data_IF_590847033096
#
_entry.id   IF_590847033096
#
_cell.length_a   1.000
_cell.length_b   1.000
_cell.length_c   1.000
_cell.angle_alpha   90.00
_cell.angle_beta   90.00
_cell.angle_gamma   90.00
#
_symmetry.space_group_name_H-M   'P 1'
#
loop_
_entity.id
_entity.type
_entity.pdbx_description
1 polymer ?
#
# COMPACT_ATOMS: atom_id res chain seq x y z
N UNK A 1 19.58 48.70 -4.17
CA UNK A 1 19.30 48.00 -3.43
C UNK A 1 19.10 46.38 -3.62
N UNK A 2 20.27 45.40 -3.60
CA UNK A 2 20.37 44.53 -2.86
C UNK A 2 18.94 44.09 -2.02
N UNK A 3 18.56 42.49 -2.74
CA UNK A 3 18.91 41.28 -2.55
C UNK A 3 18.22 40.28 -3.28
N UNK A 4 18.21 39.36 -4.14
CA UNK A 4 18.82 37.84 -3.65
C UNK A 4 17.40 36.52 -3.88
N UNK A 5 17.13 36.18 -4.44
CA UNK A 5 17.65 34.27 -4.55
C UNK A 5 16.49 33.49 -4.51
N UNK A 6 16.02 32.70 -4.98
CA UNK A 6 17.07 31.55 -6.25
C UNK A 6 15.16 30.30 -6.57
N UNK A 7 15.52 30.09 -8.24
CA UNK A 7 14.24 29.27 -8.35
C UNK A 7 15.47 27.85 -8.23
N UNK A 8 14.83 26.64 -7.38
CA UNK A 8 15.73 25.58 -7.42
C UNK A 8 15.06 24.20 -8.14
N UNK A 9 15.82 24.14 -10.00
CA UNK A 9 15.78 22.95 -10.51
C UNK A 9 16.89 22.79 -10.57
N UNK A 10 16.32 21.28 -10.06
CA UNK A 10 18.05 20.38 -10.09
C UNK A 10 18.27 19.67 -11.30
N UNK A 11 18.74 20.13 -11.84
CA UNK A 11 19.77 20.06 -13.42
C UNK A 11 20.89 18.20 -12.58
N UNK A 12 20.25 17.49 -13.23
CA UNK A 12 20.97 16.01 -12.91
C UNK A 12 21.92 15.91 -14.31
N UNK A 13 23.56 16.67 -14.13
CA UNK A 13 24.58 16.88 -14.75
C UNK A 13 25.55 15.56 -14.64
N UNK A 14 25.10 14.52 -15.36
CA UNK A 14 26.31 13.76 -15.57
C UNK A 14 27.48 14.03 -16.16
N UNK A 15 28.70 13.56 -15.69
CA UNK A 15 29.87 13.72 -16.76
C UNK A 15 30.89 14.11 -15.86
N UNK A 16 32.23 13.75 -15.07
CA UNK A 16 32.83 12.12 -15.72
C UNK A 16 34.19 12.12 -14.76
N UNK A 17 34.50 10.97 -15.17
CA UNK A 17 35.62 10.42 -14.54
C UNK A 17 37.03 11.32 -14.86
N UNK A 18 38.10 11.27 -14.10
CA UNK A 18 39.46 11.09 -14.30
C UNK A 18 40.42 10.14 -13.34
N UNK A 19 40.90 9.46 -14.30
CA UNK A 19 41.56 8.23 -12.89
C UNK A 19 42.96 9.02 -12.82
N UNK A 20 43.57 8.34 -11.51
CA UNK A 20 44.87 7.81 -10.85
C UNK A 20 45.00 7.15 -10.18
N UNK A 21 45.57 5.88 -10.77
CA UNK A 21 46.08 5.14 -10.46
C UNK A 21 47.24 5.24 -8.69
N UNK A 22 46.27 4.43 -8.05
CA UNK A 22 47.26 3.34 -6.97
C UNK A 22 46.59 2.38 -6.12
N UNK A 23 47.38 1.08 -6.84
CA UNK A 23 48.68 0.80 -6.25
C UNK A 23 48.23 -0.19 -4.48
N UNK A 24 47.30 -0.85 -4.70
CA UNK A 24 46.97 -1.77 -3.40
C UNK A 24 46.08 -2.99 -3.60
N UNK A 25 47.04 -4.00 -3.25
CA UNK A 25 46.16 -5.29 -3.52
C UNK A 25 45.30 -6.09 -1.98
N UNK A 26 44.34 -4.90 -1.55
CA UNK A 26 43.71 -6.21 -0.73
C UNK A 26 42.39 -4.96 -0.68
N UNK A 27 41.70 -4.12 -2.14
CA UNK A 27 40.92 -3.45 -2.19
C UNK A 27 39.77 -4.69 -2.79
N UNK A 28 40.00 -6.03 -3.75
CA UNK A 28 40.17 -6.35 -5.12
C UNK A 28 38.41 -7.24 -4.71
N UNK A 29 37.69 -7.20 -3.27
CA UNK A 29 36.95 -8.15 -2.60
C UNK A 29 35.40 -7.24 -2.63
N UNK A 30 35.69 -6.33 -2.44
CA UNK A 30 34.68 -5.13 -2.29
C UNK A 30 33.78 -4.78 -3.80
N UNK A 31 34.55 -4.58 -4.93
CA UNK A 31 34.12 -3.86 -6.25
C UNK A 31 33.55 -5.30 -6.89
N UNK A 32 33.20 -6.38 -7.06
CA UNK A 32 32.19 -7.16 -7.56
C UNK A 32 31.05 -7.68 -7.30
N UNK A 33 30.55 -7.22 -6.24
CA UNK A 33 29.36 -7.87 -5.70
C UNK A 33 28.26 -6.22 -5.79
N UNK A 34 29.12 -5.58 -6.09
CA UNK A 34 28.09 -3.98 -6.26
C UNK A 34 27.02 -4.32 -7.71
N UNK A 35 27.47 -4.94 -8.56
CA UNK A 35 27.17 -5.02 -9.86
C UNK A 35 26.00 -5.46 -10.59
N UNK A 36 25.78 -6.73 -9.42
CA UNK A 36 24.58 -7.46 -10.04
C UNK A 36 23.00 -7.50 -9.55
N UNK A 37 22.83 -6.37 -8.49
CA UNK A 37 22.26 -6.22 -7.86
C UNK A 37 20.66 -4.66 -8.39
N UNK A 38 21.63 -4.51 -10.21
CA UNK A 38 20.72 -3.52 -10.55
C UNK A 38 19.48 -3.97 -11.17
N UNK A 39 19.69 -5.29 -11.83
CA UNK A 39 18.96 -5.68 -13.36
C UNK A 39 17.80 -6.29 -12.42
N UNK A 40 17.58 -7.14 -11.24
CA UNK A 40 16.83 -7.73 -10.68
C UNK A 40 15.45 -6.57 -9.99
N UNK A 41 15.63 -5.28 -10.04
CA UNK A 41 14.87 -4.48 -9.27
C UNK A 41 14.20 -4.59 -10.40
N UNK A 42 13.62 -4.54 -11.34
CA UNK A 42 12.47 -4.42 -12.46
C UNK A 42 11.99 -5.19 -12.88
N UNK A 43 11.79 -6.44 -12.23
CA UNK A 43 10.78 -7.68 -12.09
C UNK A 43 9.96 -7.37 -10.20
N UNK A 44 10.77 -6.80 -9.42
CA UNK A 44 10.00 -6.66 -8.36
C UNK A 44 9.02 -5.56 -8.01
N UNK A 45 8.96 -4.60 -9.16
CA UNK A 45 8.09 -3.18 -9.29
C UNK A 45 6.64 -3.45 -9.26
N UNK A 46 6.15 -4.81 -9.91
CA UNK A 46 4.88 -5.48 -10.09
C UNK A 46 4.08 -5.84 -8.43
N UNK A 47 4.92 -6.29 -8.23
CA UNK A 47 4.75 -7.20 -6.73
C UNK A 47 4.42 -6.15 -5.41
N UNK A 48 5.10 -5.27 -5.12
CA UNK A 48 5.57 -4.78 -3.91
C UNK A 48 4.26 -3.62 -3.67
N UNK A 49 3.44 -2.47 -4.89
CA UNK A 49 2.27 -2.05 -4.65
C UNK A 49 1.19 -2.54 -4.07
N UNK A 50 1.20 -3.38 -4.55
CA UNK A 50 -0.14 -4.31 -4.20
C UNK A 50 -0.27 -4.55 -2.25
N UNK A 51 0.84 -4.96 -1.86
CA UNK A 51 0.85 -5.28 -0.93
C UNK A 51 1.06 -3.90 0.11
N UNK A 52 1.40 -3.37 -0.33
CA UNK A 52 2.01 -1.96 0.27
C UNK A 52 0.13 -0.99 0.15
N UNK A 53 -0.33 -0.58 -0.75
CA UNK A 53 -1.63 -0.78 -0.96
C UNK A 53 -2.92 -0.77 -0.20
N UNK A 54 -2.77 -2.76 0.05
CA UNK A 54 -3.48 -3.40 0.82
C UNK A 54 -3.54 -3.12 2.27
N UNK A 55 -2.12 -2.80 3.01
CA UNK A 55 -1.99 -2.28 4.08
C UNK A 55 -2.50 -1.10 4.49
N UNK A 56 -2.49 -0.39 3.57
CA UNK A 56 -2.82 1.41 3.81
C UNK A 56 -3.97 1.34 3.69
N UNK A 57 -4.71 0.94 2.84
CA UNK A 57 -5.98 0.23 2.79
C UNK A 57 -6.92 0.38 4.24
N UNK A 58 -6.00 -0.94 4.70
CA UNK A 58 -6.98 -1.32 6.02
C UNK A 58 -6.39 -0.43 7.24
N UNK A 59 -5.20 0.40 7.33
CA UNK A 59 -5.16 1.18 8.39
C UNK A 59 -5.95 2.33 7.91
N UNK A 60 -6.25 2.79 7.20
CA UNK A 60 -7.21 3.92 6.78
C UNK A 60 -8.35 3.74 6.84
N UNK A 61 -9.02 2.20 6.77
CA UNK A 61 -10.75 2.09 7.31
C UNK A 61 -10.46 1.96 8.86
N UNK A 62 -9.41 1.76 9.05
CA UNK A 62 -9.40 1.07 10.90
C UNK A 62 -9.25 2.51 11.53
N UNK A 63 -9.06 4.06 10.86
CA UNK A 63 -8.92 5.29 11.27
C UNK A 63 -10.43 5.73 12.01
N UNK A 64 -11.44 4.72 11.13
CA UNK A 64 -12.80 4.80 11.47
C UNK A 64 -12.75 4.83 13.00
N UNK A 65 -13.32 5.48 13.95
CA UNK A 65 -14.04 4.96 15.00
C UNK A 65 -15.21 3.78 15.16
N UNK A 66 -16.01 3.62 14.07
CA UNK A 66 -16.88 3.00 14.13
C UNK A 66 -16.66 1.70 13.46
N UNK A 67 -15.41 1.45 13.15
CA UNK A 67 -14.62 0.17 12.44
C UNK A 67 -14.04 -0.47 13.75
N UNK A 68 -14.40 -2.06 14.02
CA UNK A 68 -13.88 -2.78 15.09
C UNK A 68 -12.80 -3.78 14.61
N UNK A 69 -12.71 -4.04 13.07
CA UNK A 69 -11.60 -4.73 12.43
C UNK A 69 -12.20 -5.02 11.08
N UNK A 70 -10.67 -4.95 9.75
CA UNK A 70 -11.09 -5.12 8.45
C UNK A 70 -10.02 -6.07 8.00
N UNK A 71 -10.35 -6.99 7.10
CA UNK A 71 -9.46 -8.28 6.48
C UNK A 71 -10.21 -8.01 5.23
N UNK A 72 -9.00 -8.14 4.01
CA UNK A 72 -8.95 -8.37 2.65
C UNK A 72 -9.15 -10.59 2.67
N UNK A 73 -10.54 -10.67 2.51
CA UNK A 73 -11.01 -12.57 2.38
C UNK A 73 -10.13 -13.10 1.08
N UNK A 74 -10.04 -14.23 1.23
CA UNK A 74 -9.16 -15.03 0.41
C UNK A 74 -9.76 -15.63 -0.77
N UNK A 75 -11.31 -14.80 -1.07
CA UNK A 75 -12.10 -14.55 -1.99
C UNK A 75 -12.31 -13.56 -2.47
N UNK A 76 -11.17 -12.46 -2.30
CA UNK A 76 -11.21 -11.24 -2.63
C UNK A 76 -12.27 -9.94 -2.15
N UNK A 77 -12.92 -10.43 -1.49
CA UNK A 77 -13.51 -9.08 -0.70
C UNK A 77 -13.54 -8.69 0.55
N UNK A 78 -13.50 -7.11 0.76
CA UNK A 78 -13.17 -6.51 1.52
C UNK A 78 -14.40 -6.92 2.92
N UNK A 79 -13.82 -7.31 3.85
CA UNK A 79 -14.63 -7.69 5.02
C UNK A 79 -14.48 -6.88 6.08
N UNK A 80 -15.33 -5.80 6.32
CA UNK A 80 -15.14 -4.81 7.48
C UNK A 80 -16.51 -5.08 8.89
N UNK A 81 -15.98 -4.98 10.37
CA UNK A 81 -16.55 -5.40 10.73
C UNK A 81 -17.15 -3.56 11.46
N UNK A 82 -18.08 -3.43 11.32
CA UNK A 82 -18.80 -1.94 11.73
C UNK A 82 -19.92 -1.95 13.08
N UNK A 83 -20.07 -0.78 13.92
CA UNK A 83 -21.27 -0.68 14.76
C UNK A 83 -22.45 -0.66 14.29
N UNK A 84 -23.55 -1.42 14.60
CA UNK A 84 -24.38 -1.70 13.94
C UNK A 84 -25.64 -0.77 15.09
N UNK A 85 -25.88 0.81 13.91
CA UNK A 85 -27.19 1.70 14.60
C UNK A 85 -28.30 2.13 14.07
N UNK A 86 -28.53 1.15 13.15
CA UNK A 86 -29.81 1.04 12.60
C UNK A 86 -29.78 2.25 11.25
N UNK A 87 -29.06 2.51 10.79
CA UNK A 87 -28.81 3.17 9.68
C UNK A 87 -28.30 2.54 8.58
N UNK A 88 -28.66 2.73 7.31
CA UNK A 88 -28.17 2.09 6.38
C UNK A 88 -26.68 2.45 5.90
N UNK A 89 -25.80 1.27 5.63
CA UNK A 89 -24.73 1.15 5.68
C UNK A 89 -24.14 0.89 3.80
N UNK A 90 -25.08 0.91 3.22
CA UNK A 90 -24.52 0.74 1.57
C UNK A 90 -23.62 2.37 0.98
N UNK A 91 -24.05 3.26 1.95
CA UNK A 91 -23.12 4.24 1.13
C UNK A 91 -21.83 3.83 1.83
N UNK A 92 -21.36 3.47 2.73
CA UNK A 92 -20.07 3.65 3.76
C UNK A 92 -19.59 1.94 2.84
N UNK A 93 -20.16 1.00 2.33
CA UNK A 93 -19.53 0.17 1.85
C UNK A 93 -18.93 1.11 0.19
N UNK A 94 -19.90 1.46 -0.63
CA UNK A 94 -19.48 2.26 -2.14
C UNK A 94 -18.55 3.35 -1.42
N UNK A 95 -18.05 4.21 -0.29
CA UNK A 95 -16.98 4.72 -0.09
C UNK A 95 -15.53 3.74 0.04
N UNK A 96 -15.78 2.45 0.81
CA UNK A 96 -14.72 1.79 0.43
C UNK A 96 -14.17 0.92 -0.46
N UNK A 97 -14.85 0.82 -1.44
CA UNK A 97 -14.78 0.30 -2.91
C UNK A 97 -13.75 1.45 -3.36
N UNK A 98 -14.28 3.26 -3.29
CA UNK A 98 -13.69 3.75 -3.91
C UNK A 98 -12.33 4.12 -3.57
N UNK A 99 -12.30 3.45 -2.20
CA UNK A 99 -11.13 3.81 -1.32
C UNK A 99 -9.52 2.70 -1.81
N UNK A 100 -10.58 1.15 -1.95
CA UNK A 100 -10.13 0.41 -2.53
C UNK A 100 -9.41 0.42 -4.28
N UNK A 101 -10.02 1.53 -4.58
CA UNK A 101 -9.44 1.94 -6.22
C UNK A 101 -8.48 2.77 -6.08
N UNK A 102 -8.41 3.79 -5.28
CA UNK A 102 -7.47 5.17 -5.22
C UNK A 102 -6.43 4.49 -4.38
N UNK A 103 -6.30 4.08 -3.49
CA UNK A 103 -5.04 2.95 -2.77
C UNK A 103 -4.42 1.82 -3.61
N UNK A 104 -5.47 1.45 -5.05
CA UNK A 104 -4.69 0.33 -5.74
C UNK A 104 -5.16 -0.86 -5.71
N UNK A 105 -5.85 -1.37 -4.59
CA UNK A 105 -6.40 -2.84 -4.49
C UNK A 105 -7.51 -2.74 -4.58
N UNK A 106 -7.26 -4.48 -5.93
CA UNK A 106 -7.99 -4.75 -6.37
C UNK A 106 -8.58 -5.74 -5.70
N UNK A 107 -10.36 -5.85 -5.31
CA UNK A 107 -11.02 -6.36 -4.54
C UNK A 107 -12.59 -6.46 -5.32
N UNK A 108 -13.14 -7.70 -5.08
CA UNK A 108 -14.56 -7.91 -5.93
C UNK A 108 -15.43 -7.08 -5.11
N UNK A 109 -15.44 -6.83 -4.24
CA UNK A 109 -16.65 -6.24 -3.46
C UNK A 109 -16.17 -6.06 -1.98
N UNK A 110 -17.39 -5.32 -1.15
CA UNK A 110 -16.84 -5.24 0.41
C UNK A 110 -18.19 -5.44 0.85
N UNK A 111 -18.16 -6.23 1.96
CA UNK A 111 -19.25 -6.68 2.75
C UNK A 111 -18.79 -5.65 4.38
N UNK A 112 -19.82 -5.60 4.69
CA UNK A 112 -20.16 -5.15 6.01
C UNK A 112 -20.65 -5.80 7.15
N UNK A 113 -20.19 -6.13 8.49
CA UNK A 113 -20.41 -7.34 9.32
C UNK A 113 -20.93 -6.15 10.72
N UNK A 114 -21.76 -6.50 11.17
CA UNK A 114 -22.02 -6.25 12.51
C UNK A 114 -21.03 -6.70 13.81
N UNK A 115 -20.92 -5.53 14.11
CA UNK A 115 -19.31 -5.62 14.92
C UNK A 115 -19.14 -6.44 16.05
N UNK A 116 -20.94 -6.56 16.84
CA UNK A 116 -21.16 -7.68 18.00
C UNK A 116 -21.35 -8.98 17.64
N UNK A 117 -21.42 -9.38 16.09
CA UNK A 117 -21.54 -11.12 16.07
C UNK A 117 -20.75 -11.16 14.81
N UNK A 118 -19.55 -10.15 14.41
CA UNK A 118 -19.08 -10.27 13.53
C UNK A 118 -17.57 -11.29 13.86
N UNK A 119 -17.45 -12.59 13.45
CA UNK A 119 -15.94 -13.13 13.73
C UNK A 119 -15.14 -13.22 12.12
N UNK A 120 -13.84 -13.09 12.70
CA UNK A 120 -12.51 -13.35 11.65
C UNK A 120 -11.51 -14.59 11.90
N UNK A 121 -11.61 -15.01 11.11
CA UNK A 121 -10.41 -15.86 10.70
C UNK A 121 -9.52 -16.11 9.86
N UNK A 122 -8.48 -16.59 9.49
CA UNK A 122 -7.58 -16.54 8.27
C UNK A 122 -8.32 -16.59 7.11
N UNK A 123 -8.22 -15.59 6.24
CA UNK A 123 -8.32 -15.32 4.74
C UNK A 123 -10.08 -15.21 4.92
N UNK A 124 -11.49 -15.18 5.92
CA UNK A 124 -12.40 -15.37 5.96
C UNK A 124 -13.15 -14.46 7.03
N UNK A 125 -14.26 -13.85 6.70
CA UNK A 125 -15.28 -13.26 8.15
C UNK A 125 -16.62 -13.57 7.71
N UNK A 126 -17.18 -13.59 8.42
CA UNK A 126 -18.94 -14.31 8.81
C UNK A 126 -19.19 -13.62 10.40
N UNK A 127 -20.25 -13.27 10.13
CA UNK A 127 -21.71 -12.70 10.86
C UNK A 127 -22.87 -11.84 9.84
N UNK A 128 -23.50 -11.40 11.14
CA UNK A 128 -24.96 -10.69 10.46
C UNK A 128 -24.05 -9.67 9.30
N UNK A 129 -24.92 -9.73 8.34
CA UNK A 129 -24.21 -8.32 6.97
C UNK A 129 -25.55 -7.33 7.11
N UNK A 130 -24.40 -6.28 7.81
CA UNK A 130 -25.47 -4.88 7.58
C UNK A 130 -25.70 -4.30 6.02
N UNK A 131 -24.05 -4.42 5.02
CA UNK A 131 -24.35 -4.12 3.83
C UNK A 131 -23.17 -4.79 3.14
N UNK A 132 -23.31 -4.81 1.85
CA UNK A 132 -22.49 -5.30 0.63
C UNK A 132 -22.57 -4.85 -0.38
N UNK A 133 -21.35 -4.68 -1.42
CA UNK A 133 -21.52 -3.92 -2.31
C UNK A 133 -20.41 -4.49 -3.15
N UNK A 134 -20.24 -5.01 -4.73
CA UNK A 134 -19.82 -5.60 -5.49
C UNK A 134 -19.15 -4.22 -6.23
N UNK A 135 -17.93 -4.44 -7.05
CA UNK A 135 -16.70 -3.55 -7.93
C UNK A 135 -17.73 -3.92 -9.15
#
# INVERSE_FOLDING_TARGET
MKKYVLPLLIGLALCGCTSKKTSDPKADAIARQQTNAVVDSIMANSTSSTTSGTSALLDAIKENQSVGNAIITDVGMLAVSVVDNGMDKTPMAKMYLRMAKEYGVDIKGVKLLDASDATFEQGAAYGKELAKEFN
#
